data_IF_870335367812
#
_entry.id   IF_870335367812
#
_cell.length_a   1.000
_cell.length_b   1.000
_cell.length_c   1.000
_cell.angle_alpha   90.00
_cell.angle_beta   90.00
_cell.angle_gamma   90.00
#
_symmetry.space_group_name_H-M   'P 1'
#
loop_
_entity.id
_entity.type
_entity.pdbx_description
1 polymer ?
#
# COMPACT_ATOMS: atom_id res chain seq x y z
N UNK A 1 12.35 -23.80 -23.71
CA UNK A 1 13.27 -22.25 -23.57
C UNK A 1 12.59 -21.69 -24.56
N UNK A 2 12.17 -20.15 -24.08
CA UNK A 2 11.44 -19.61 -25.54
C UNK A 2 12.85 -18.60 -25.88
N UNK A 3 12.56 -18.61 -27.41
CA UNK A 3 13.46 -18.04 -28.09
C UNK A 3 14.29 -16.90 -28.02
N UNK A 4 13.66 -15.87 -27.04
CA UNK A 4 14.41 -14.31 -26.91
C UNK A 4 15.06 -14.70 -25.71
N UNK A 5 15.29 -15.80 -24.85
CA UNK A 5 16.14 -15.92 -24.30
C UNK A 5 17.68 -16.13 -24.70
N UNK A 6 17.97 -16.59 -26.09
CA UNK A 6 18.92 -17.06 -26.44
C UNK A 6 19.27 -15.95 -27.61
N UNK A 7 18.62 -14.62 -27.67
CA UNK A 7 19.17 -13.38 -28.41
C UNK A 7 19.92 -12.42 -27.22
N UNK A 8 19.72 -12.57 -26.10
CA UNK A 8 20.05 -11.76 -24.93
C UNK A 8 21.33 -11.79 -25.17
N UNK A 9 22.49 -10.84 -25.39
CA UNK A 9 23.67 -10.93 -24.86
C UNK A 9 24.29 -10.57 -23.47
N UNK A 10 23.82 -10.78 -22.54
CA UNK A 10 23.49 -10.38 -21.45
C UNK A 10 23.19 -11.20 -20.48
N UNK A 11 23.28 -12.47 -19.33
CA UNK A 11 22.98 -13.19 -18.89
C UNK A 11 22.03 -12.62 -18.04
N UNK A 12 20.57 -12.70 -18.44
CA UNK A 12 19.27 -12.34 -17.76
C UNK A 12 19.47 -12.49 -15.92
N UNK A 13 20.05 -13.49 -15.63
CA UNK A 13 20.60 -13.32 -14.14
C UNK A 13 21.30 -12.18 -13.69
N UNK A 14 21.87 -11.35 -14.32
CA UNK A 14 22.75 -10.34 -13.99
C UNK A 14 22.02 -8.93 -14.12
N UNK A 15 21.02 -8.67 -14.77
CA UNK A 15 19.75 -8.08 -14.95
C UNK A 15 19.02 -7.79 -14.03
N UNK A 16 18.55 -9.37 -13.66
CA UNK A 16 17.83 -9.43 -12.75
C UNK A 16 18.33 -8.71 -11.33
N UNK A 17 19.86 -8.95 -11.04
CA UNK A 17 20.85 -8.76 -9.91
C UNK A 17 20.57 -6.89 -9.92
N UNK A 18 21.13 -6.55 -11.21
CA UNK A 18 21.26 -5.12 -11.79
C UNK A 18 19.80 -4.32 -10.84
N UNK A 19 18.66 -4.43 -11.14
CA UNK A 19 17.47 -3.94 -11.16
C UNK A 19 16.85 -4.33 -9.71
N UNK A 20 17.83 -5.46 -8.85
CA UNK A 20 17.48 -5.46 -7.64
C UNK A 20 18.18 -4.64 -6.94
N UNK A 21 19.18 -4.47 -7.16
CA UNK A 21 19.59 -3.54 -6.28
C UNK A 21 19.55 -1.62 -6.65
N UNK A 22 19.58 -1.46 -8.23
CA UNK A 22 18.71 -0.42 -8.19
C UNK A 22 17.33 -0.32 -7.43
N UNK A 23 16.14 -1.22 -7.12
CA UNK A 23 15.30 -0.84 -6.75
C UNK A 23 15.40 -0.71 -5.22
N UNK A 24 16.40 -1.18 -4.58
CA UNK A 24 16.85 -1.35 -3.03
C UNK A 24 17.52 0.61 -3.19
N UNK A 25 18.10 0.67 -3.81
CA UNK A 25 18.76 2.01 -4.18
C UNK A 25 17.71 3.38 -3.74
N UNK A 26 16.56 3.02 -5.01
CA UNK A 26 15.36 3.87 -4.90
C UNK A 26 14.64 3.85 -3.23
N UNK A 27 13.64 2.58 -3.13
CA UNK A 27 13.17 2.61 -1.92
C UNK A 27 13.40 2.68 -0.45
N UNK A 28 14.71 1.82 -0.69
CA UNK A 28 15.43 1.78 0.62
C UNK A 28 16.29 3.09 1.35
N UNK A 29 16.71 3.65 0.32
CA UNK A 29 17.32 5.03 0.63
C UNK A 29 18.93 4.08 1.37
N UNK A 30 19.45 3.01 0.69
CA UNK A 30 20.35 2.73 1.53
C UNK A 30 21.51 2.83 1.24
N UNK A 31 22.81 3.61 1.16
CA UNK A 31 23.79 3.98 0.79
C UNK A 31 24.67 2.64 0.66
N UNK A 32 24.53 1.25 1.06
CA UNK A 32 24.72 -0.15 0.59
C UNK A 32 24.38 -0.63 -0.71
N UNK A 33 22.86 -0.54 -0.88
CA UNK A 33 22.44 -0.31 -2.25
C UNK A 33 23.07 0.24 -3.14
N UNK A 34 23.34 1.13 -3.33
CA UNK A 34 23.73 2.37 -4.26
C UNK A 34 25.12 1.69 -4.06
N UNK A 35 26.33 1.65 -3.57
CA UNK A 35 27.27 1.11 -3.77
C UNK A 35 27.23 0.07 -4.42
N UNK A 36 26.28 -0.80 -4.12
CA UNK A 36 26.23 -2.53 -4.95
C UNK A 36 25.75 -2.09 -6.57
N UNK A 37 24.77 -1.34 -6.26
CA UNK A 37 24.51 -0.56 -8.43
C UNK A 37 25.62 0.03 -8.84
N UNK A 38 26.29 0.94 -8.17
CA UNK A 38 27.52 1.23 -8.90
C UNK A 38 28.32 0.55 -9.57
N UNK A 39 28.96 -1.00 -8.40
CA UNK A 39 29.63 -1.96 -8.53
C UNK A 39 29.38 -2.90 -9.80
N UNK A 40 28.00 -3.15 -10.37
CA UNK A 40 27.25 -3.95 -11.16
C UNK A 40 27.10 -3.07 -12.33
N UNK A 41 27.15 -1.81 -12.26
CA UNK A 41 27.47 -1.05 -13.59
C UNK A 41 28.78 -0.94 -14.03
N UNK A 42 29.66 -1.15 -12.80
CA UNK A 42 30.98 -1.16 -13.42
C UNK A 42 31.41 -2.55 -14.01
N UNK A 43 31.45 -3.13 -12.87
CA UNK A 43 31.46 -4.48 -13.88
C UNK A 43 30.92 -5.25 -15.43
N UNK A 44 29.27 -4.50 -15.78
CA UNK A 44 28.88 -4.26 -16.62
C UNK A 44 29.64 -3.83 -17.99
N UNK A 45 30.56 -2.67 -17.92
CA UNK A 45 31.27 -2.11 -18.63
C UNK A 45 32.41 -2.90 -18.76
N UNK A 46 33.11 -3.32 -17.99
CA UNK A 46 34.69 -4.26 -18.26
C UNK A 46 33.99 -5.88 -18.40
N UNK A 47 32.72 -6.70 -18.59
CA UNK A 47 32.72 -8.03 -19.12
C UNK A 47 32.35 -7.66 -20.16
N UNK A 48 31.03 -7.07 -20.93
CA UNK A 48 30.39 -6.60 -21.60
C UNK A 48 30.55 -6.13 -22.54
N UNK A 49 30.48 -5.79 -24.20
CA UNK A 49 30.60 -5.25 -24.67
C UNK A 49 30.02 -3.95 -24.70
N UNK A 50 30.10 -2.37 -25.14
CA UNK A 50 29.29 -1.24 -25.30
C UNK A 50 28.26 -1.56 -25.78
N UNK A 51 27.85 -2.02 -26.73
CA UNK A 51 26.46 -2.49 -27.83
C UNK A 51 25.48 -3.17 -26.83
N UNK A 52 25.92 -4.42 -26.25
CA UNK A 52 24.76 -4.57 -25.26
C UNK A 52 24.95 -4.32 -24.02
N UNK A 53 25.67 -3.38 -23.01
CA UNK A 53 26.16 -2.44 -21.72
C UNK A 53 24.82 -1.42 -22.12
N UNK A 54 24.71 -0.65 -23.19
CA UNK A 54 24.07 -0.05 -23.21
C UNK A 54 22.45 -0.34 -23.40
N UNK A 55 22.52 -1.25 -24.13
CA UNK A 55 20.94 -1.67 -24.11
C UNK A 55 20.34 -2.10 -22.54
N UNK A 56 20.94 -2.60 -21.62
CA UNK A 56 20.68 -2.46 -20.23
C UNK A 56 20.76 -1.18 -19.80
N UNK A 57 21.80 -0.71 -19.81
CA UNK A 57 21.20 1.16 -19.30
C UNK A 57 19.83 1.99 -20.09
N UNK A 58 19.59 1.10 -20.98
CA UNK A 58 18.14 1.97 -21.46
C UNK A 58 17.05 0.89 -20.84
N UNK A 59 17.09 0.01 -20.48
CA UNK A 59 16.18 -0.96 -19.89
C UNK A 59 16.23 -0.47 -17.91
N UNK A 60 17.51 -0.12 -17.76
CA UNK A 60 17.45 0.58 -16.30
C UNK A 60 17.02 1.71 -16.12
N UNK A 61 17.39 2.75 -17.01
CA UNK A 61 17.17 3.93 -17.01
C UNK A 61 15.01 3.99 -17.34
N UNK A 62 14.65 3.32 -17.64
CA UNK A 62 12.86 3.18 -18.09
C UNK A 62 12.53 2.44 -16.64
N UNK A 63 13.05 1.28 -15.84
CA UNK A 63 12.91 1.03 -14.68
C UNK A 63 12.89 2.19 -13.61
N UNK A 64 14.41 2.78 -14.04
CA UNK A 64 14.82 3.82 -12.81
C UNK A 64 13.63 4.85 -12.69
N UNK A 65 13.24 5.43 -13.56
CA UNK A 65 12.27 6.73 -14.07
C UNK A 65 10.95 5.75 -13.48
N UNK A 66 9.96 4.89 -13.76
CA UNK A 66 9.36 3.85 -13.24
C UNK A 66 9.59 4.22 -11.32
N UNK A 67 10.35 3.80 -11.25
CA UNK A 67 11.05 3.80 -9.51
C UNK A 67 10.44 4.72 -8.96
N UNK A 68 11.56 5.89 -9.68
CA UNK A 68 11.24 7.25 -9.30
C UNK A 68 9.89 7.58 -9.38
N UNK A 69 9.25 7.49 -10.18
CA UNK A 69 7.63 8.42 -10.07
C UNK A 69 6.87 7.44 -9.45
N UNK A 70 6.91 6.21 -9.35
CA UNK A 70 6.32 5.53 -8.20
C UNK A 70 6.80 5.81 -6.59
N UNK A 71 7.94 5.86 -6.01
CA UNK A 71 8.34 6.42 -4.95
C UNK A 71 8.08 8.03 -5.08
N UNK A 72 8.12 8.56 -5.83
CA UNK A 72 7.72 10.32 -5.93
C UNK A 72 5.76 10.09 -5.78
N UNK A 73 5.23 9.56 -6.22
CA UNK A 73 3.74 9.11 -5.86
C UNK A 73 3.53 8.88 -4.17
N UNK A 74 3.89 7.68 -3.62
CA UNK A 74 4.10 7.59 -2.47
C UNK A 74 4.29 8.78 -1.46
N UNK A 75 5.35 9.03 -1.74
CA UNK A 75 6.11 10.48 -1.34
C UNK A 75 4.53 11.36 -0.85
N UNK A 76 4.54 11.91 -2.09
CA UNK A 76 3.49 12.92 -2.29
C UNK A 76 1.63 12.45 -1.28
N UNK A 77 1.31 10.81 -1.66
CA UNK A 77 0.24 10.35 -1.08
C UNK A 77 0.77 10.35 0.63
N UNK A 78 2.16 10.74 1.00
CA UNK A 78 2.43 10.52 2.23
C UNK A 78 2.63 11.99 2.85
N UNK A 79 2.64 13.22 1.89
CA UNK A 79 2.62 14.54 2.83
C UNK A 79 1.25 15.30 2.62
N UNK A 80 0.11 14.89 1.68
CA UNK A 80 -0.77 15.70 1.32
C UNK A 80 -2.05 14.60 2.17
N UNK A 81 -1.63 14.47 3.64
CA UNK A 81 -3.00 14.11 4.33
C UNK A 81 -3.94 14.94 4.73
N UNK A 82 -5.08 14.11 4.71
CA UNK A 82 -6.46 14.62 5.10
C UNK A 82 -6.30 15.48 6.46
N UNK A 83 -7.21 16.63 6.28
CA UNK A 83 -6.91 17.51 7.45
C UNK A 83 -8.22 17.13 8.20
N UNK A 84 -9.57 17.15 7.48
CA UNK A 84 -10.85 16.10 8.09
C UNK A 84 -11.33 15.17 7.31
N UNK A 85 -12.38 14.44 7.52
CA UNK A 85 -12.97 13.61 6.99
C UNK A 85 -14.43 12.98 7.74
N UNK A 86 -15.37 13.54 6.94
CA UNK A 86 -16.68 14.00 7.48
C UNK A 86 -17.38 12.46 7.19
N UNK A 87 -17.30 12.23 6.05
CA UNK A 87 -17.45 11.00 5.13
C UNK A 87 -16.78 9.76 4.67
N UNK A 88 -17.01 7.99 5.41
CA UNK A 88 -16.46 6.87 4.87
C UNK A 88 -17.31 6.30 4.83
N UNK A 89 -16.30 5.30 3.85
CA UNK A 89 -17.10 4.01 2.81
C UNK A 89 -16.24 2.82 3.37
N UNK A 90 -16.93 2.00 4.25
CA UNK A 90 -16.53 0.84 5.13
C UNK A 90 -16.67 -0.07 3.77
N UNK A 91 -15.15 -0.91 3.80
CA UNK A 91 -14.93 -2.14 3.36
C UNK A 91 -15.53 -3.13 4.21
N UNK A 92 -16.87 -3.81 4.18
CA UNK A 92 -17.38 -5.19 4.82
C UNK A 92 -16.04 -5.96 4.98
N UNK A 93 -15.37 -6.72 4.19
CA UNK A 93 -14.61 -7.60 4.61
C UNK A 93 -13.55 -7.92 5.60
N UNK A 94 -13.28 -6.06 5.96
CA UNK A 94 -12.03 -5.97 7.09
C UNK A 94 -12.61 -5.57 8.08
N UNK A 95 -13.73 -5.73 8.20
CA UNK A 95 -14.88 -5.10 9.77
C UNK A 95 -14.05 -5.89 10.46
N UNK A 96 -13.16 -5.83 11.98
CA UNK A 96 -13.16 -6.84 13.18
C UNK A 96 -13.75 -5.90 14.47
N UNK A 97 -14.66 -6.87 15.28
CA UNK A 97 -14.90 -6.50 16.31
C UNK A 97 -14.18 -7.21 17.56
N UNK A 98 -13.57 -6.83 18.63
CA UNK A 98 -12.59 -7.38 19.36
C UNK A 98 -13.37 -6.66 21.07
N UNK A 99 -14.21 -7.15 21.07
CA UNK A 99 -14.74 -7.00 22.95
C UNK A 99 -15.86 -5.60 21.88
N UNK A 100 -15.41 -4.22 22.52
CA UNK A 100 -15.97 -2.75 22.32
C UNK A 100 -15.53 -2.42 21.37
N UNK A 101 -14.40 -2.94 21.00
CA UNK A 101 -13.40 -2.12 19.81
C UNK A 101 -13.88 -2.61 18.29
N UNK A 102 -14.28 -1.84 17.78
CA UNK A 102 -14.67 -1.76 15.51
C UNK A 102 -13.32 -1.08 15.14
N UNK A 103 -13.42 -2.35 14.15
CA UNK A 103 -11.91 -1.47 13.43
C UNK A 103 -12.14 -2.29 11.83
N UNK A 104 -11.83 -1.17 11.21
CA UNK A 104 -12.62 -1.28 9.67
C UNK A 104 -11.32 -0.67 8.95
N UNK A 105 -11.02 -1.11 7.31
CA UNK A 105 -10.60 -0.08 6.19
C UNK A 105 -11.34 0.22 5.99
N UNK A 106 -11.72 1.63 5.50
CA UNK A 106 -12.61 2.85 5.14
C UNK A 106 -11.60 3.46 3.83
N UNK A 107 -12.61 4.13 2.70
CA UNK A 107 -12.05 5.24 1.38
C UNK A 107 -12.88 5.96 2.43
N UNK A 108 -12.08 7.27 1.32
CA UNK A 108 -13.05 8.63 1.39
C UNK A 108 -11.69 9.46 0.24
N UNK A 109 -13.04 9.87 -0.35
CA UNK A 109 -11.96 10.90 -1.50
C UNK A 109 -10.65 10.41 -2.15
N UNK A 110 -10.69 8.57 -2.24
CA UNK A 110 -10.11 8.06 -2.59
C UNK A 110 -8.58 7.84 -2.29
N UNK A 111 -8.66 8.09 -0.85
CA UNK A 111 -7.90 7.83 0.08
C UNK A 111 -8.51 6.60 1.17
N UNK A 112 -7.34 5.51 1.20
CA UNK A 112 -7.98 4.55 2.56
C UNK A 112 -7.42 5.16 3.57
N UNK A 113 -8.73 4.61 4.60
CA UNK A 113 -8.32 5.05 6.55
C UNK A 113 -8.08 3.60 6.99
N UNK A 114 -7.28 3.77 8.25
CA UNK A 114 -7.87 2.56 8.89
C UNK A 114 -8.40 3.07 9.93
N UNK A 115 -9.88 2.72 10.50
CA UNK A 115 -10.60 3.74 10.94
C UNK A 115 -11.07 1.95 12.41
N UNK A 116 -11.08 3.22 13.14
CA UNK A 116 -11.34 2.56 14.79
C UNK A 116 -12.42 2.96 15.89
N UNK A 117 -13.12 2.63 16.00
CA UNK A 117 -14.17 3.31 16.81
C UNK A 117 -14.61 2.37 18.12
N UNK A 118 -15.31 2.93 19.30
CA UNK A 118 -15.73 2.05 20.13
C UNK A 118 -17.43 1.99 20.11
N UNK A 119 -17.63 0.81 20.06
CA UNK A 119 -18.76 0.33 19.94
C UNK A 119 -19.76 0.47 21.52
N UNK A 120 -20.92 1.03 21.33
CA UNK A 120 -21.73 1.36 22.90
C UNK A 120 -22.85 0.81 23.39
N UNK A 121 -23.22 -0.42 22.31
CA UNK A 121 -24.12 -1.12 22.50
C UNK A 121 -23.82 -3.07 22.28
N UNK A 122 -24.19 -3.94 22.61
CA UNK A 122 -24.34 -5.09 22.12
C UNK A 122 -25.18 -5.08 21.05
N UNK A 123 -26.19 -4.74 20.54
CA UNK A 123 -27.30 -4.19 19.70
C UNK A 123 -25.97 -3.76 18.37
N UNK A 124 -25.44 -2.79 18.33
CA UNK A 124 -24.56 -1.89 17.78
C UNK A 124 -23.30 -2.59 17.15
N UNK A 125 -22.74 -3.60 18.05
CA UNK A 125 -21.98 -4.53 17.81
C UNK A 125 -22.08 -5.80 16.88
N UNK A 126 -23.60 -6.37 17.04
CA UNK A 126 -24.55 -7.62 16.21
C UNK A 126 -24.65 -6.87 14.97
N UNK A 127 -24.98 -5.39 14.67
CA UNK A 127 -25.15 -4.89 13.44
C UNK A 127 -23.83 -4.83 12.87
N UNK A 128 -23.10 -4.57 13.07
CA UNK A 128 -21.53 -4.39 12.27
C UNK A 128 -21.13 -5.86 12.00
N UNK A 129 -21.12 -6.94 13.00
CA UNK A 129 -20.76 -7.92 12.82
C UNK A 129 -21.45 -8.49 11.61
N UNK A 130 -22.81 -8.49 11.58
CA UNK A 130 -23.81 -8.76 10.43
C UNK A 130 -23.57 -7.99 9.11
N UNK A 131 -22.98 -6.88 9.04
CA UNK A 131 -22.74 -5.93 7.93
C UNK A 131 -22.14 -6.57 7.00
N UNK A 132 -22.50 -6.84 5.53
CA UNK A 132 -22.15 -7.21 4.37
C UNK A 132 -22.17 -6.18 3.43
N UNK A 133 -22.90 -5.88 3.24
CA UNK A 133 -23.52 -4.29 1.99
C UNK A 133 -22.65 -3.61 2.36
N UNK A 134 -22.03 -2.84 0.97
CA UNK A 134 -21.46 -1.45 1.38
C UNK A 134 -21.97 -0.33 2.01
N UNK A 135 -21.64 0.37 2.77
CA UNK A 135 -22.33 1.08 3.62
C UNK A 135 -21.04 2.45 3.64
N UNK A 136 -21.76 3.61 3.75
CA UNK A 136 -21.12 4.92 4.12
C UNK A 136 -21.65 5.84 5.10
N UNK A 137 -20.83 6.10 5.90
CA UNK A 137 -20.63 6.50 7.82
C UNK A 137 -20.42 7.93 7.03
N UNK A 138 -21.83 8.88 8.08
CA UNK A 138 -21.01 10.50 8.17
C UNK A 138 -20.92 9.94 9.87
N UNK A 139 -19.82 11.08 9.87
CA UNK A 139 -18.74 11.02 11.79
C UNK A 139 -18.58 11.89 11.87
N UNK A 140 -17.52 12.14 13.20
CA UNK A 140 -17.03 13.34 13.60
C UNK A 140 -15.57 12.33 14.52
N UNK A 141 -14.54 12.41 13.85
CA UNK A 141 -13.49 11.67 14.53
C UNK A 141 -12.38 12.49 14.01
N UNK A 142 -10.92 12.32 14.63
CA UNK A 142 -9.63 12.51 15.19
C UNK A 142 -8.89 11.42 13.85
N UNK A 143 -8.21 12.60 13.18
CA UNK A 143 -7.03 11.82 12.18
C UNK A 143 -5.88 11.67 12.45
N UNK A 144 -5.10 10.78 12.98
CA UNK A 144 -3.58 10.43 13.64
C UNK A 144 -2.80 9.61 12.68
N UNK A 145 -1.24 9.94 12.74
CA UNK A 145 -0.58 9.46 12.22
C UNK A 145 -0.66 7.88 12.95
N UNK A 146 -0.08 6.78 11.72
CA UNK A 146 -0.19 5.42 12.54
C UNK A 146 1.27 5.42 13.28
N UNK A 147 1.06 4.62 14.37
CA UNK A 147 2.41 4.47 15.33
C UNK A 147 3.35 3.67 14.70
N UNK A 148 4.09 3.90 14.83
CA UNK A 148 5.74 3.70 14.16
C UNK A 148 6.22 2.43 14.98
N UNK A 149 6.83 1.89 14.46
CA UNK A 149 7.82 0.82 15.94
C UNK A 149 8.46 1.57 17.14
N UNK A 150 7.75 0.68 17.87
CA UNK A 150 8.50 0.96 19.56
C UNK A 150 9.84 0.50 19.46
N UNK A 151 9.57 -0.95 19.44
CA UNK A 151 10.77 -1.71 20.11
C UNK A 151 11.67 -2.57 18.76
N UNK A 152 12.79 -2.20 19.16
CA UNK A 152 14.16 -2.65 17.85
C UNK A 152 13.75 -4.33 17.33
N UNK A 153 13.22 -4.51 16.10
CA UNK A 153 12.88 -5.78 15.78
C UNK A 153 11.37 -5.55 16.17
N UNK A 154 11.03 -4.94 16.66
CA UNK A 154 9.05 -5.23 16.56
C UNK A 154 8.40 -5.17 15.42
N UNK A 155 7.49 -5.37 15.48
CA UNK A 155 6.26 -4.82 14.49
C UNK A 155 6.13 -3.46 14.07
N UNK A 156 6.05 -3.20 12.91
CA UNK A 156 5.81 -1.71 12.77
C UNK A 156 5.03 -1.74 12.14
N UNK A 157 3.88 -0.90 12.45
CA UNK A 157 2.57 -0.67 12.50
C UNK A 157 2.46 0.19 11.05
N UNK A 158 3.22 1.63 11.35
CA UNK A 158 3.28 2.45 10.25
C UNK A 158 3.85 2.03 9.19
N UNK A 159 4.88 1.17 8.85
CA UNK A 159 5.20 0.80 8.00
C UNK A 159 4.27 -0.61 6.60
N UNK A 160 3.71 -1.24 7.87
CA UNK A 160 2.28 -2.45 7.42
C UNK A 160 1.38 -1.64 6.52
N UNK A 161 1.05 -0.34 7.73
CA UNK A 161 -0.24 0.32 6.89
C UNK A 161 0.01 1.31 5.23
N UNK A 162 1.41 1.21 5.23
CA UNK A 162 2.12 2.43 4.29
C UNK A 162 1.94 1.56 3.24
N UNK A 163 2.05 -0.52 3.16
CA UNK A 163 2.17 -0.90 2.22
C UNK A 163 0.62 -1.29 2.06
N UNK A 164 -0.34 -1.14 2.76
CA UNK A 164 -1.63 -1.10 2.04
C UNK A 164 -2.37 0.59 1.63
N UNK A 165 -1.49 1.69 1.35
CA UNK A 165 -1.72 2.74 0.81
C UNK A 165 -2.59 3.22 1.92
N UNK A 166 -2.32 2.85 2.94
CA UNK A 166 -2.79 3.69 4.37
C UNK A 166 -1.88 4.29 4.59
N UNK A 167 -1.92 6.04 5.11
CA UNK A 167 -1.57 6.85 5.66
C UNK A 167 -1.47 7.24 6.86
N UNK A 168 -3.30 7.24 6.92
CA UNK A 168 -3.82 8.06 8.32
C UNK A 168 -4.76 6.99 9.32
N UNK A 169 -4.39 6.99 9.95
CA UNK A 169 -5.74 6.66 11.05
C UNK A 169 -6.52 7.45 11.51
N UNK A 170 -7.72 6.87 11.57
CA UNK A 170 -9.16 7.19 11.51
C UNK A 170 -9.79 6.78 13.45
N UNK A 171 -9.74 8.19 14.19
CA UNK A 171 -10.82 7.25 15.59
C UNK A 171 -11.92 8.02 15.53
N UNK A 172 -13.17 7.42 15.11
CA UNK A 172 -14.45 7.57 15.18
C UNK A 172 -15.05 8.67 16.98
N UNK A 173 -15.43 9.51 16.96
CA UNK A 173 -15.78 9.83 18.38
C UNK A 173 -17.19 9.64 18.20
N UNK A 174 -17.73 9.93 16.42
CA UNK A 174 -19.43 10.19 16.87
C UNK A 174 -19.90 9.56 15.78
N UNK A 175 -20.88 8.03 15.62
CA UNK A 175 -21.16 8.23 13.87
C UNK A 175 -22.76 8.79 14.10
N UNK A 176 -22.77 9.77 12.68
CA UNK A 176 -24.02 10.52 12.58
C UNK A 176 -25.19 9.99 12.17
N UNK A 177 -24.49 9.12 10.95
CA UNK A 177 -25.21 8.33 9.89
C UNK A 177 -24.75 7.30 9.45
N UNK A 178 -25.71 6.15 8.86
CA UNK A 178 -25.22 5.20 8.38
C UNK A 178 -25.93 4.71 7.03
N UNK A 179 -25.78 5.00 5.82
CA UNK A 179 -26.05 4.44 4.44
C UNK A 179 -25.72 3.75 3.69
N UNK A 180 -26.72 2.78 3.28
CA UNK A 180 -26.04 1.81 2.22
C UNK A 180 -26.06 2.24 0.68
N UNK A 181 -24.78 1.96 0.35
CA UNK A 181 -24.84 2.34 -0.98
C UNK A 181 -23.96 1.59 -1.67
N UNK A 182 -24.50 1.73 -3.38
CA UNK A 182 -23.78 0.47 -4.38
C UNK A 182 -22.19 2.07 -4.90
N UNK A 183 -21.42 1.19 -5.65
CA UNK A 183 -20.15 1.15 -5.34
C UNK A 183 -20.37 0.70 -6.92
N UNK A 184 -19.33 1.23 -8.24
CA UNK A 184 -18.09 1.37 -9.46
C UNK A 184 -17.17 0.48 -8.80
N UNK A 185 -16.82 0.30 -7.79
CA UNK A 185 -15.22 -0.05 -7.82
C UNK A 185 -15.35 -1.73 -7.30
N UNK A 186 -15.00 -2.49 -8.47
CA UNK A 186 -14.41 -3.68 -8.64
C UNK A 186 -14.41 -4.40 -7.06
N UNK A 187 -12.97 -3.37 -6.37
CA UNK A 187 -12.75 -3.63 -5.32
C UNK A 187 -14.01 -3.82 -4.28
N UNK A 188 -14.21 -2.83 -3.98
CA UNK A 188 -15.75 -2.85 -3.16
C UNK A 188 -16.28 -3.50 -3.36
N UNK A 189 -16.71 -3.77 -4.64
CA UNK A 189 -17.73 -4.95 -4.35
C UNK A 189 -17.45 -6.38 -3.95
N UNK A 190 -15.95 -6.74 -4.93
CA UNK A 190 -15.49 -7.98 -4.34
C UNK A 190 -15.33 -8.48 -2.64
N UNK A 191 -15.14 -7.21 -1.95
CA UNK A 191 -15.55 -6.93 -0.74
C UNK A 191 -16.92 -7.42 0.24
N UNK A 192 -17.89 -6.66 -0.44
CA UNK A 192 -18.94 -7.02 -0.22
C UNK A 192 -19.48 -8.49 -0.47
N UNK A 193 -19.18 -9.41 -1.32
CA UNK A 193 -18.70 -10.78 -1.99
C UNK A 193 -18.34 -11.83 -0.99
N UNK A 194 -16.72 -11.54 -0.83
CA UNK A 194 -16.30 -12.10 0.25
C UNK A 194 -17.08 -11.92 1.69
N UNK A 195 -17.07 -11.10 2.40
CA UNK A 195 -17.77 -10.58 3.49
C UNK A 195 -19.24 -11.71 3.50
N UNK A 196 -20.04 -11.81 2.21
CA UNK A 196 -21.28 -12.24 2.32
C UNK A 196 -20.77 -13.97 2.24
N UNK A 197 -19.38 -14.26 2.06
CA UNK A 197 -19.01 -16.08 1.76
C UNK A 197 -18.78 -16.54 3.21
N UNK A 198 -18.32 -15.61 4.37
CA UNK A 198 -18.03 -15.42 5.22
C UNK A 198 -19.19 -15.93 6.42
N UNK A 199 -19.68 -14.87 6.61
CA UNK A 199 -20.65 -14.74 7.33
C UNK A 199 -22.10 -15.39 7.44
#
# INVERSE_FOLDING_TARGET
MLQWIKNFSIPLIYLSFLLLWLYYAIFSVSYFALLGFVFLLVCLFFQFPWKSASKVLVICGIFGFWFVFQNWQQSQASQNLADSVERVRILPDTIKVNGDSLSFRGKSNGRAFQVYYKLQSEEEKEAFQALTDLHEIGLEGKLSEPEGQRNFGGFNYQAYLKTQGIYQTLNIKTIQSLQKIGSWDIGENLSSLRRKAVV
#
